data_IF_708329200273
#
_entry.id   IF_708329200273
#
_cell.length_a   1.000
_cell.length_b   1.000
_cell.length_c   1.000
_cell.angle_alpha   90.00
_cell.angle_beta   90.00
_cell.angle_gamma   90.00
#
_symmetry.space_group_name_H-M   'P 1'
#
loop_
_entity.id
_entity.type
_entity.pdbx_description
1 polymer ?
#
# COMPACT_ATOMS: atom_id res chain seq x y z
N UNK A 1 37.68 -76.77 -45.02
CA UNK A 1 37.96 -74.57 -45.52
C UNK A 1 37.09 -74.19 -45.20
N UNK A 2 36.52 -73.80 -44.02
CA UNK A 2 35.75 -73.22 -43.78
C UNK A 2 35.64 -71.86 -42.89
N UNK A 3 35.50 -70.47 -43.64
CA UNK A 3 35.68 -69.24 -42.78
C UNK A 3 34.84 -69.05 -42.51
N UNK A 4 35.44 -68.68 -40.81
CA UNK A 4 34.70 -68.27 -40.16
C UNK A 4 34.43 -66.78 -39.81
N UNK A 5 33.03 -65.97 -40.47
CA UNK A 5 33.00 -64.61 -40.82
C UNK A 5 32.67 -63.75 -39.31
N UNK A 6 33.51 -62.78 -38.69
CA UNK A 6 33.07 -62.01 -37.45
C UNK A 6 31.70 -61.23 -37.60
N UNK A 7 30.92 -61.67 -36.48
CA UNK A 7 29.66 -60.52 -36.44
C UNK A 7 30.62 -59.36 -35.67
N UNK A 8 30.22 -58.60 -36.42
CA UNK A 8 30.97 -56.97 -35.24
C UNK A 8 29.20 -56.47 -35.17
N UNK A 9 29.60 -55.86 -33.36
CA UNK A 9 29.08 -55.00 -32.83
C UNK A 9 27.80 -53.84 -33.45
N UNK A 10 26.50 -53.96 -33.21
CA UNK A 10 25.88 -52.67 -33.70
C UNK A 10 24.74 -52.83 -32.23
N UNK A 11 25.56 -52.96 -30.76
CA UNK A 11 24.94 -52.33 -29.56
C UNK A 11 25.14 -51.36 -28.71
N UNK A 12 25.59 -50.07 -29.67
CA UNK A 12 25.96 -49.07 -28.82
C UNK A 12 25.27 -47.81 -29.42
N UNK A 13 24.61 -47.05 -30.28
CA UNK A 13 23.48 -46.59 -30.47
C UNK A 13 22.12 -46.56 -29.84
N UNK A 14 21.84 -47.91 -29.52
CA UNK A 14 20.58 -47.23 -28.98
C UNK A 14 20.12 -47.00 -27.73
N UNK A 15 21.47 -46.86 -26.95
CA UNK A 15 21.52 -46.52 -25.04
C UNK A 15 21.56 -44.49 -24.87
N UNK A 16 22.08 -44.01 -26.19
CA UNK A 16 21.81 -42.76 -26.29
C UNK A 16 20.82 -42.11 -26.62
N UNK A 17 20.46 -42.50 -27.77
CA UNK A 17 19.02 -41.90 -28.13
C UNK A 17 18.10 -42.17 -27.01
N UNK A 18 17.84 -43.22 -26.31
CA UNK A 18 16.89 -43.19 -25.15
C UNK A 18 17.29 -42.50 -24.00
N UNK A 19 18.34 -42.02 -23.85
CA UNK A 19 19.02 -40.66 -22.27
C UNK A 19 18.49 -39.63 -23.07
N UNK A 20 18.86 -39.04 -24.25
CA UNK A 20 18.63 -38.06 -24.65
C UNK A 20 17.06 -37.57 -24.56
N UNK A 21 15.83 -38.47 -25.05
CA UNK A 21 14.70 -38.47 -24.37
C UNK A 21 14.08 -37.94 -23.38
N UNK A 22 14.91 -38.59 -22.41
CA UNK A 22 14.67 -38.65 -20.72
C UNK A 22 15.31 -37.40 -20.16
N UNK A 23 16.23 -37.22 -20.83
CA UNK A 23 16.87 -35.42 -20.24
C UNK A 23 15.53 -34.19 -20.90
N UNK A 24 14.91 -34.26 -22.11
CA UNK A 24 14.18 -33.80 -22.45
C UNK A 24 13.14 -33.97 -21.78
N UNK A 25 12.02 -34.53 -21.65
CA UNK A 25 11.04 -35.04 -20.66
C UNK A 25 11.71 -34.26 -19.88
N UNK A 26 12.70 -34.65 -18.33
CA UNK A 26 12.76 -33.85 -17.48
C UNK A 26 12.85 -32.43 -17.55
N UNK A 27 13.55 -32.14 -18.76
CA UNK A 27 13.86 -30.60 -19.31
C UNK A 27 12.70 -29.74 -19.27
N UNK A 28 11.70 -30.32 -19.93
CA UNK A 28 10.29 -29.74 -20.02
C UNK A 28 9.20 -29.84 -19.26
N UNK A 29 9.30 -31.23 -17.84
CA UNK A 29 8.73 -30.46 -16.70
C UNK A 29 9.44 -29.72 -15.44
N UNK A 30 10.96 -29.97 -15.78
CA UNK A 30 11.79 -28.93 -14.80
C UNK A 30 11.04 -26.97 -15.56
N UNK A 31 11.14 -26.99 -16.81
CA UNK A 31 10.90 -25.93 -17.22
C UNK A 31 9.65 -24.61 -16.65
N UNK A 32 8.81 -24.70 -16.24
CA UNK A 32 7.73 -24.28 -15.58
C UNK A 32 8.02 -23.92 -14.30
N UNK A 33 8.88 -25.07 -13.41
CA UNK A 33 9.35 -24.46 -12.12
C UNK A 33 10.86 -23.48 -12.43
N UNK A 34 11.33 -23.73 -13.02
CA UNK A 34 12.51 -22.95 -13.40
C UNK A 34 12.17 -21.69 -13.79
N UNK A 35 11.30 -21.27 -14.93
CA UNK A 35 10.56 -20.03 -15.17
C UNK A 35 10.17 -19.35 -14.36
N UNK A 36 9.14 -20.33 -13.31
CA UNK A 36 8.55 -19.35 -12.15
C UNK A 36 9.62 -18.81 -11.15
N UNK A 37 10.53 -19.68 -10.63
CA UNK A 37 12.03 -19.07 -10.16
C UNK A 37 12.42 -17.79 -10.44
N UNK A 38 12.86 -18.20 -12.04
CA UNK A 38 14.03 -17.18 -12.37
C UNK A 38 12.78 -15.36 -12.56
N UNK A 39 11.63 -15.72 -12.93
CA UNK A 39 10.67 -14.67 -13.22
C UNK A 39 10.31 -14.34 -11.84
N UNK A 40 9.97 -14.87 -10.58
CA UNK A 40 10.12 -14.31 -9.50
C UNK A 40 11.48 -13.76 -8.84
N UNK A 41 12.40 -14.41 -8.72
CA UNK A 41 13.83 -13.63 -8.22
C UNK A 41 14.60 -12.33 -9.25
N UNK A 42 14.71 -12.88 -10.72
CA UNK A 42 15.15 -11.98 -11.98
C UNK A 42 14.53 -10.76 -11.91
N UNK A 43 13.29 -10.97 -12.69
CA UNK A 43 12.23 -10.26 -13.49
C UNK A 43 11.42 -9.40 -12.21
N UNK A 44 11.74 -9.90 -10.80
CA UNK A 44 10.77 -8.76 -9.90
C UNK A 44 9.94 -8.07 -10.77
N UNK A 45 8.64 -8.65 -11.25
CA UNK A 45 8.14 -7.62 -11.80
C UNK A 45 7.60 -6.56 -10.55
N UNK A 46 8.13 -5.36 -11.30
CA UNK A 46 7.72 -4.09 -10.72
C UNK A 46 6.60 -3.48 -10.97
N UNK A 47 5.34 -4.50 -11.10
CA UNK A 47 4.23 -3.57 -11.75
C UNK A 47 3.16 -3.50 -10.48
N UNK A 48 3.53 -2.60 -10.16
CA UNK A 48 2.48 -2.55 -9.00
C UNK A 48 0.83 -2.00 -9.08
N UNK A 49 0.25 -2.85 -8.84
CA UNK A 49 -1.39 -3.59 -9.30
C UNK A 49 -2.43 -1.99 -8.80
N UNK A 50 -1.30 -1.12 -7.40
CA UNK A 50 -1.99 0.11 -6.89
C UNK A 50 -1.50 1.22 -7.38
N UNK A 51 -3.15 2.26 -7.74
CA UNK A 51 -2.50 3.62 -7.40
C UNK A 51 -1.93 4.36 -7.06
N UNK A 52 -1.89 4.25 -5.72
CA UNK A 52 -1.26 5.10 -4.56
C UNK A 52 -0.18 4.47 -4.41
N UNK A 53 0.93 5.01 -3.81
CA UNK A 53 2.56 4.60 -3.72
C UNK A 53 2.44 4.09 -1.94
N UNK A 54 2.68 2.62 -2.13
CA UNK A 54 2.66 1.92 -1.36
C UNK A 54 4.16 2.32 -0.53
N UNK A 55 4.09 2.29 1.31
CA UNK A 55 4.92 2.74 1.71
C UNK A 55 6.03 1.45 2.68
N UNK A 56 7.16 1.14 3.17
CA UNK A 56 7.23 -0.15 3.78
C UNK A 56 6.96 0.91 4.85
N UNK A 57 6.40 -0.27 5.98
CA UNK A 57 5.72 0.14 7.30
C UNK A 57 6.73 0.08 8.42
N UNK A 58 7.76 -0.56 7.94
CA UNK A 58 9.00 -0.94 8.79
C UNK A 58 9.36 0.36 9.20
N UNK A 59 9.91 1.40 8.33
CA UNK A 59 10.48 2.63 7.67
C UNK A 59 9.37 3.90 8.59
N UNK A 60 7.97 4.39 8.66
CA UNK A 60 7.04 4.96 9.44
C UNK A 60 6.19 4.20 10.53
N UNK A 61 7.18 4.02 11.41
CA UNK A 61 6.09 3.58 12.68
C UNK A 61 5.62 4.94 13.01
N UNK A 62 4.44 5.23 13.70
CA UNK A 62 3.32 6.23 13.82
C UNK A 62 4.31 6.85 15.44
N UNK A 63 4.68 7.96 15.49
CA UNK A 63 5.68 8.50 16.56
C UNK A 63 5.04 8.83 17.47
N UNK A 64 5.21 9.33 18.60
CA UNK A 64 4.84 10.31 19.35
C UNK A 64 4.52 11.73 19.04
N UNK A 65 3.42 11.82 18.62
CA UNK A 65 2.81 13.29 17.44
C UNK A 65 2.92 14.18 18.61
N UNK A 66 2.44 14.01 20.09
CA UNK A 66 1.92 15.01 21.13
C UNK A 66 0.88 15.71 20.59
N UNK A 67 -0.26 15.02 20.01
CA UNK A 67 -1.56 15.24 18.98
C UNK A 67 -2.59 15.87 20.53
N UNK A 68 -3.20 16.67 20.45
CA UNK A 68 -4.45 17.48 21.34
C UNK A 68 -5.57 17.51 20.70
N UNK A 69 -6.49 17.38 21.05
CA UNK A 69 -8.24 17.84 20.42
C UNK A 69 -8.28 19.00 20.19
N UNK A 70 -9.16 19.59 19.68
CA UNK A 70 -9.70 20.74 19.67
C UNK A 70 -9.71 21.44 21.05
N UNK A 71 -10.13 20.90 22.09
CA UNK A 71 -10.50 21.25 23.66
C UNK A 71 -8.75 20.95 24.05
N UNK A 72 -7.99 20.97 23.36
CA UNK A 72 -6.97 20.91 24.06
C UNK A 72 -5.98 19.28 25.16
N UNK A 73 -7.00 18.32 24.89
CA UNK A 73 -6.78 16.87 25.46
C UNK A 73 -5.97 16.18 24.91
N UNK A 74 -4.57 15.69 25.67
CA UNK A 74 -3.76 15.06 24.93
C UNK A 74 -4.81 14.24 24.24
N UNK A 75 -4.23 13.09 22.89
CA UNK A 75 -4.45 11.82 22.49
C UNK A 75 -3.91 11.26 21.58
N UNK A 76 -3.36 9.76 21.24
CA UNK A 76 -2.67 9.43 20.24
C UNK A 76 -3.29 9.01 18.74
N UNK A 77 -2.82 8.83 17.61
CA UNK A 77 -3.50 8.02 16.62
C UNK A 77 -3.52 6.53 17.17
N UNK A 78 -3.01 5.98 17.84
CA UNK A 78 -3.23 4.44 18.98
C UNK A 78 -5.10 4.16 19.29
N UNK A 79 -5.11 6.03 19.25
CA UNK A 79 -6.73 5.60 20.15
C UNK A 79 -7.80 5.18 18.43
N UNK A 80 -7.20 5.21 17.30
CA UNK A 80 -7.88 4.45 16.45
C UNK A 80 -7.49 3.54 16.02
N UNK A 81 -6.72 2.83 16.52
CA UNK A 81 -6.33 1.29 16.55
C UNK A 81 -7.20 0.63 16.32
N UNK A 82 -7.08 -0.46 15.32
CA UNK A 82 -8.35 -1.51 15.17
C UNK A 82 -8.96 -0.77 14.09
N UNK A 83 -8.81 0.03 13.67
CA UNK A 83 -9.46 1.08 12.25
C UNK A 83 -8.36 1.12 11.38
N UNK A 84 -8.53 1.59 10.02
CA UNK A 84 -8.07 2.15 9.18
C UNK A 84 -8.24 3.51 9.04
N UNK A 85 -7.28 4.57 8.65
CA UNK A 85 -7.20 5.79 8.96
C UNK A 85 -7.08 6.11 7.66
N UNK A 86 -7.56 7.13 7.04
CA UNK A 86 -7.54 8.23 6.15
C UNK A 86 -7.17 9.63 7.02
N UNK A 87 -6.16 9.91 6.51
CA UNK A 87 -5.18 10.90 7.26
C UNK A 87 -4.98 12.07 6.44
N UNK A 88 -4.93 13.15 6.57
CA UNK A 88 -4.48 14.66 5.76
C UNK A 88 -3.97 15.57 6.71
N UNK A 89 -2.80 16.39 6.36
CA UNK A 89 -2.10 17.35 7.16
C UNK A 89 -2.28 18.57 6.35
N UNK A 90 -2.80 19.77 7.24
CA UNK A 90 -2.71 21.11 6.84
C UNK A 90 -3.34 21.99 8.00
N UNK A 91 -3.01 23.11 7.70
CA UNK A 91 -3.33 24.60 8.56
C UNK A 91 -4.54 24.39 8.45
N UNK A 92 -5.23 25.28 9.99
CA UNK A 92 -6.39 25.56 10.14
C UNK A 92 -7.37 26.32 9.18
N UNK A 93 -6.19 26.84 8.42
CA UNK A 93 -6.73 28.08 7.17
C UNK A 93 -6.93 27.34 6.25
N UNK A 94 -7.79 26.36 6.41
CA UNK A 94 -7.99 24.90 5.08
C UNK A 94 -8.41 25.80 3.85
N UNK A 95 -7.56 26.21 2.85
CA UNK A 95 -7.60 26.25 1.75
C UNK A 95 -8.20 25.27 0.77
N UNK A 96 -8.61 26.22 -0.58
CA UNK A 96 -9.31 24.89 -0.99
C UNK A 96 -8.67 23.25 -1.83
N UNK A 97 -7.47 23.42 -1.71
CA UNK A 97 -6.94 21.63 -1.71
C UNK A 97 -7.02 21.07 -0.51
N UNK A 98 -6.70 21.73 0.59
CA UNK A 98 -7.62 21.02 1.88
C UNK A 98 -8.96 20.64 2.35
N UNK A 99 -9.66 21.53 1.55
CA UNK A 99 -11.15 21.20 1.73
C UNK A 99 -11.26 19.70 0.51
N UNK A 100 -10.78 20.39 -0.73
CA UNK A 100 -10.77 18.88 -1.74
C UNK A 100 -10.74 17.53 -0.59
N UNK A 101 -9.57 17.67 -0.35
CA UNK A 101 -8.85 16.31 0.54
C UNK A 101 -10.01 15.95 1.65
N UNK A 102 -10.43 17.01 2.78
CA UNK A 102 -11.38 16.50 3.12
C UNK A 102 -12.60 16.16 2.95
N UNK A 103 -13.10 16.65 1.28
CA UNK A 103 -14.29 15.91 0.25
C UNK A 103 -13.96 14.59 0.37
N UNK A 104 -12.98 14.42 -0.38
CA UNK A 104 -12.48 13.35 -1.08
C UNK A 104 -12.24 12.12 0.23
N UNK A 105 -11.85 12.35 1.51
CA UNK A 105 -11.94 11.38 2.92
C UNK A 105 -13.29 11.21 2.71
N UNK A 106 -14.39 11.73 2.98
CA UNK A 106 -15.47 11.68 2.84
C UNK A 106 -16.19 10.86 2.41
N UNK A 107 -16.12 11.05 0.68
CA UNK A 107 -16.43 10.14 -0.23
C UNK A 107 -16.06 9.18 -0.50
N UNK A 108 -14.81 8.80 -0.33
CA UNK A 108 -14.02 7.58 0.17
C UNK A 108 -14.31 6.92 0.96
N UNK A 109 -14.87 7.16 1.98
CA UNK A 109 -15.47 6.44 3.35
C UNK A 109 -16.50 5.90 2.61
N UNK A 110 -18.02 6.85 2.42
CA UNK A 110 -18.97 6.54 1.95
C UNK A 110 -18.94 5.64 1.09
N UNK A 111 -18.10 5.76 -0.11
CA UNK A 111 -18.26 4.31 -1.41
C UNK A 111 -17.97 3.52 -0.77
N UNK A 112 -17.13 3.21 0.58
CA UNK A 112 -16.99 1.66 0.93
C UNK A 112 -18.33 1.09 0.96
N UNK A 113 -19.81 1.50 1.07
CA UNK A 113 -20.75 0.97 1.56
C UNK A 113 -20.63 0.23 3.23
N UNK A 114 -20.79 -1.06 3.65
CA UNK A 114 -20.70 -1.40 4.22
C UNK A 114 -19.27 -1.57 5.54
N UNK A 115 -18.52 -1.52 4.75
CA UNK A 115 -17.24 -1.59 5.43
C UNK A 115 -16.76 0.10 5.93
N UNK A 116 -17.47 1.03 5.55
CA UNK A 116 -17.40 2.37 5.98
C UNK A 116 -16.78 2.82 7.50
N UNK A 117 -17.29 1.73 8.27
CA UNK A 117 -17.30 1.69 9.82
C UNK A 117 -16.42 1.57 10.58
N UNK A 118 -15.38 0.70 9.19
CA UNK A 118 -13.98 0.14 9.32
C UNK A 118 -12.98 1.66 9.13
N UNK A 119 -13.21 2.62 9.21
CA UNK A 119 -12.31 3.72 8.44
C UNK A 119 -13.04 5.13 8.72
N UNK A 120 -11.72 5.53 9.82
CA UNK A 120 -11.87 6.71 10.83
C UNK A 120 -11.16 7.93 9.49
N UNK A 121 -11.66 8.98 9.54
CA UNK A 121 -10.86 9.97 9.13
C UNK A 121 -10.05 11.12 10.18
N UNK A 122 -8.72 11.10 9.96
CA UNK A 122 -7.89 11.92 11.02
C UNK A 122 -7.35 13.35 9.89
N UNK A 123 -8.00 14.67 10.81
CA UNK A 123 -7.25 15.72 10.07
C UNK A 123 -5.77 16.14 11.14
N UNK A 124 -4.48 16.25 10.53
CA UNK A 124 -3.60 16.77 11.60
C UNK A 124 -3.53 17.96 11.75
N UNK A 125 -3.86 18.76 12.08
CA UNK A 125 -3.78 20.65 11.90
C UNK A 125 -2.64 21.30 13.04
N UNK A 126 -1.87 21.84 11.92
CA UNK A 126 0.25 22.09 12.17
C UNK A 126 0.28 23.44 12.76
N UNK A 127 -0.90 23.95 12.97
CA UNK A 127 -1.02 25.34 13.69
C UNK A 127 -2.03 25.46 14.56
N UNK A 128 -1.76 26.61 15.35
CA UNK A 128 -2.80 27.09 16.43
C UNK A 128 -4.24 28.09 16.23
N UNK A 129 -4.00 28.02 15.43
CA UNK A 129 -5.42 28.92 14.22
C UNK A 129 -6.45 28.57 14.69
N UNK A 130 -7.87 29.64 15.05
CA UNK A 130 -9.01 29.04 15.23
C UNK A 130 -9.44 28.40 13.66
N UNK A 131 -10.01 26.82 13.69
CA UNK A 131 -10.68 26.91 12.66
C UNK A 131 -12.35 27.29 12.46
N UNK A 132 -12.43 27.31 10.81
CA UNK A 132 -14.14 27.69 10.92
C UNK A 132 -14.92 26.53 11.27
N UNK A 133 -15.90 27.30 11.79
CA UNK A 133 -17.04 26.68 12.05
C UNK A 133 -17.97 25.84 11.08
N UNK A 134 -17.79 26.31 10.24
CA UNK A 134 -18.93 26.08 8.60
C UNK A 134 -17.84 24.46 8.49
N UNK A 135 -16.52 24.57 8.30
CA UNK A 135 -15.75 23.54 8.15
C UNK A 135 -15.82 22.59 9.31
N UNK A 136 -15.93 22.91 10.52
CA UNK A 136 -15.99 21.73 11.49
C UNK A 136 -17.39 21.16 11.44
N UNK A 137 -18.27 21.59 10.89
CA UNK A 137 -19.90 21.35 10.67
C UNK A 137 -19.85 20.48 9.55
N UNK A 138 -19.23 21.14 8.49
CA UNK A 138 -19.58 20.42 7.38
C UNK A 138 -18.60 18.94 7.14
N UNK A 139 -17.13 19.14 7.74
CA UNK A 139 -16.89 17.55 7.82
C UNK A 139 -16.71 16.86 9.44
N UNK A 140 -17.82 16.87 9.93
CA UNK A 140 -18.58 16.49 10.97
C UNK A 140 -18.08 14.52 10.41
N UNK A 141 -17.46 14.23 11.64
CA UNK A 141 -17.26 12.76 12.32
C UNK A 141 -15.62 12.40 11.64
N UNK A 142 -14.83 13.56 11.14
CA UNK A 142 -13.39 13.73 11.15
C UNK A 142 -13.06 14.12 12.15
N UNK A 143 -12.21 13.41 12.93
CA UNK A 143 -11.16 13.91 13.77
C UNK A 143 -10.30 14.78 14.00
N UNK A 144 -10.14 15.83 14.23
CA UNK A 144 -9.44 17.03 13.72
C UNK A 144 -8.23 17.15 15.28
N UNK A 145 -7.27 17.20 15.20
CA UNK A 145 -6.25 16.24 16.04
C UNK A 145 -4.98 17.80 15.86
N UNK A 146 -4.76 18.56 16.80
CA UNK A 146 -3.43 19.61 16.47
C UNK A 146 -2.24 19.32 16.92
N UNK A 147 -1.55 18.96 15.70
CA UNK A 147 0.46 18.58 16.51
C UNK A 147 1.20 19.67 16.07
N UNK A 148 2.49 19.09 16.47
CA UNK A 148 3.75 20.01 15.79
C UNK A 148 4.15 19.94 14.13
N UNK A 149 4.19 20.48 13.59
CA UNK A 149 4.38 20.56 12.19
C UNK A 149 6.30 19.90 12.13
N UNK A 150 6.86 20.25 12.79
CA UNK A 150 8.51 19.30 13.23
C UNK A 150 8.04 17.94 12.88
N UNK A 151 7.32 17.76 13.92
CA UNK A 151 6.74 15.91 13.87
C UNK A 151 6.33 15.40 12.50
N UNK A 152 5.54 16.68 12.22
CA UNK A 152 4.65 15.73 10.96
C UNK A 152 5.66 15.39 9.27
N UNK A 153 6.64 16.76 9.60
CA UNK A 153 7.90 16.68 8.36
C UNK A 153 9.18 15.73 8.82
N UNK A 154 9.00 15.18 10.26
CA UNK A 154 9.99 14.28 10.23
C UNK A 154 9.42 12.40 10.07
N UNK A 155 8.12 12.61 9.94
CA UNK A 155 7.36 11.73 10.13
C UNK A 155 6.53 10.97 8.43
N UNK A 156 5.64 12.23 8.25
CA UNK A 156 4.92 11.92 6.62
C UNK A 156 6.00 12.00 5.23
N UNK A 157 6.44 10.77 5.11
CA UNK A 157 6.78 10.99 3.51
C UNK A 157 6.32 11.68 2.40
N UNK A 158 6.75 12.97 1.88
CA UNK A 158 6.25 13.52 0.67
C UNK A 158 6.50 13.08 -0.70
N UNK A 159 5.97 13.24 -1.70
CA UNK A 159 6.49 13.06 -3.31
C UNK A 159 7.26 13.97 -3.22
N UNK A 160 8.39 13.96 -4.27
CA UNK A 160 9.24 14.13 -5.20
C UNK A 160 9.23 16.44 -5.01
N UNK A 161 9.85 16.85 -4.67
CA UNK A 161 9.34 18.57 -4.79
C UNK A 161 7.93 19.00 -4.45
N UNK A 162 7.17 17.97 -3.36
CA UNK A 162 5.94 17.86 -2.81
C UNK A 162 5.98 18.35 -1.27
N UNK A 163 5.21 18.46 -0.54
CA UNK A 163 4.86 18.53 0.77
C UNK A 163 3.53 17.19 1.94
N UNK A 164 3.90 16.99 3.07
CA UNK A 164 2.94 16.18 3.13
C UNK A 164 1.89 16.83 2.88
N UNK A 165 1.58 17.91 3.64
CA UNK A 165 0.15 18.85 2.84
C UNK A 165 -0.41 18.18 1.93
N UNK A 166 0.34 17.95 0.66
CA UNK A 166 -0.08 17.55 -0.80
C UNK A 166 -0.88 16.47 -0.87
N UNK A 167 -0.95 15.15 0.11
CA UNK A 167 -1.17 14.18 0.22
C UNK A 167 -2.28 13.50 0.83
N UNK A 168 -3.37 12.66 0.64
CA UNK A 168 -3.77 11.37 1.46
C UNK A 168 -3.06 10.27 1.75
N UNK A 169 -3.00 10.08 3.45
CA UNK A 169 -2.39 8.75 3.71
C UNK A 169 -2.89 7.58 4.23
N UNK A 170 -2.78 6.73 4.25
CA UNK A 170 -3.46 5.69 4.99
C UNK A 170 -2.56 4.75 5.97
N UNK A 171 -3.20 4.94 7.21
CA UNK A 171 -2.41 4.15 7.91
C UNK A 171 -3.54 2.48 8.38
N UNK A 172 -2.58 1.71 8.77
CA UNK A 172 -3.77 0.47 8.78
C UNK A 172 -4.17 -0.13 9.96
N UNK A 173 -5.16 -0.85 10.54
CA UNK A 173 -5.49 -1.30 11.79
C UNK A 173 -4.77 -1.54 13.12
N UNK A 174 -3.11 -1.83 12.50
CA UNK A 174 -2.19 -1.76 13.62
C UNK A 174 -1.69 -0.69 13.95
N UNK A 175 -1.80 0.02 13.34
CA UNK A 175 -0.74 1.44 13.53
C UNK A 175 0.47 1.79 12.74
N UNK A 176 0.28 0.83 11.50
CA UNK A 176 1.62 1.48 10.33
C UNK A 176 0.86 2.12 9.01
N UNK A 177 1.96 3.14 8.88
CA UNK A 177 1.28 4.10 7.79
C UNK A 177 1.80 3.22 6.42
N UNK A 178 0.83 2.93 5.70
CA UNK A 178 1.26 2.13 4.55
C UNK A 178 0.87 2.53 3.33
N UNK A 179 0.12 3.78 3.07
CA UNK A 179 0.19 4.41 1.32
C UNK A 179 -0.33 5.80 1.69
N UNK A 180 0.41 6.18 0.56
CA UNK A 180 -0.28 7.74 0.31
C UNK A 180 -0.82 7.78 -1.32
N UNK A 181 -1.39 8.70 -1.36
CA UNK A 181 -2.03 8.54 -2.82
C UNK A 181 -1.47 9.88 -3.02
N UNK A 182 -1.17 10.13 -4.86
CA UNK A 182 -0.52 11.59 -5.23
C UNK A 182 -1.76 12.40 -5.09
N UNK A 183 -1.24 13.66 -4.71
CA UNK A 183 -1.67 14.91 -4.86
C UNK A 183 -3.07 15.12 -6.15
N UNK A 184 -4.46 15.22 -5.99
CA UNK A 184 -5.12 15.25 -6.64
C UNK A 184 -5.97 14.05 -7.21
N UNK A 185 -6.04 12.88 -6.16
CA UNK A 185 -6.11 11.44 -6.82
C UNK A 185 -7.24 11.42 -7.55
N UNK A 186 -7.05 10.47 -8.52
CA UNK A 186 -8.79 9.98 -9.29
C UNK A 186 -9.45 9.01 -8.57
N UNK A 187 -10.41 9.42 -7.78
CA UNK A 187 -11.31 9.17 -7.20
C UNK A 187 -11.41 7.28 -7.20
N UNK A 188 -11.69 6.73 -8.83
CA UNK A 188 -11.96 5.27 -9.32
C UNK A 188 -11.02 4.75 -8.57
N UNK A 189 -9.78 5.43 -8.44
CA UNK A 189 -8.50 4.35 -8.48
C UNK A 189 -8.17 4.39 -7.13
N UNK A 190 -8.78 5.49 -6.43
CA UNK A 190 -8.47 5.43 -5.19
C UNK A 190 -9.51 4.79 -4.01
N UNK A 191 -10.71 4.49 -4.49
CA UNK A 191 -11.87 3.80 -4.27
C UNK A 191 -11.46 2.73 -3.99
N UNK A 192 -10.96 1.65 -5.51
CA UNK A 192 -10.64 0.28 -5.64
C UNK A 192 -8.92 0.23 -4.75
N UNK A 193 -8.36 0.47 -4.82
CA UNK A 193 -7.13 0.75 -3.90
C UNK A 193 -7.80 0.62 -2.43
N UNK A 194 -8.73 1.27 -1.76
CA UNK A 194 -9.08 0.95 -0.56
C UNK A 194 -9.92 -0.14 -0.72
N UNK A 195 -10.63 -0.48 -1.11
CA UNK A 195 -12.00 -1.15 -1.36
C UNK A 195 -10.72 -2.60 -1.15
N UNK A 196 -9.39 -2.83 -2.07
CA UNK A 196 -8.47 -3.67 -2.18
C UNK A 196 -8.05 -4.27 -0.64
N UNK A 197 -7.38 -3.16 0.27
CA UNK A 197 -6.96 -3.24 1.42
C UNK A 197 -8.05 -3.96 2.35
N UNK A 198 -9.57 -3.01 2.50
CA UNK A 198 -10.36 -3.54 3.18
C UNK A 198 -10.54 -5.00 3.09
N UNK A 199 -10.46 -5.59 1.50
CA UNK A 199 -10.66 -7.08 1.58
C UNK A 199 -9.91 -7.62 1.62
N UNK A 200 -8.64 -7.51 1.72
CA UNK A 200 -7.79 -8.16 2.00
C UNK A 200 -7.18 -8.22 3.38
N UNK A 201 -7.53 -7.70 4.53
CA UNK A 201 -7.49 -7.54 5.56
C UNK A 201 -8.81 -7.73 6.49
N UNK A 202 -8.99 -8.80 7.63
CA UNK A 202 -10.17 -9.50 8.63
C UNK A 202 -10.15 -8.34 9.86
N UNK A 203 -9.27 -7.42 9.49
CA UNK A 203 -9.72 -6.36 10.97
C UNK A 203 -9.62 -5.13 10.48
N UNK A 204 -10.28 -4.33 11.33
CA UNK A 204 -10.43 -3.13 11.39
C UNK A 204 -12.56 -3.57 11.49
#
# INVERSE_FOLDING_TARGET
MEQSKPQHTQQNSQKTEGRWKLFLVVALCAAPVIASYFTYYVIKPTTRTNYGDLLDPNKYPIPQLGATTLDGKPISLDAYKGKWILLQVNDANCQEDCKTKLLDMRQERLMQGKEMDRIERVWLITDDQPLDTMIMREYDGTHMLRVKRDAINTWLPAATGGTAADHIYIIDPVGNLMFRFPKAPDHVKMKKDIYKLLTASSIG
#
